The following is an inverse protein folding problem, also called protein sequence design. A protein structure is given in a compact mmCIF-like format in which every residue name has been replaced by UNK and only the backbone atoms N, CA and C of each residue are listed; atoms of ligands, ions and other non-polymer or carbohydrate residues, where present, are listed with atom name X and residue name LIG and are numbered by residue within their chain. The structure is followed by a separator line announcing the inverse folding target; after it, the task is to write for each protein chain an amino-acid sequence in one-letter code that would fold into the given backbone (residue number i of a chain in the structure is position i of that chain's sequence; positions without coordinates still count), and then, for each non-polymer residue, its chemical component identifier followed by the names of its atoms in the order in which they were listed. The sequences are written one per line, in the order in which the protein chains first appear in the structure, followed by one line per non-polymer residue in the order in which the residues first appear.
data_IF_529590527747
#
_entry.id   IF_529590527747
#
_cell.length_a   1.000
_cell.length_b   1.000
_cell.length_c   1.000
_cell.angle_alpha   90.00
_cell.angle_beta   90.00
_cell.angle_gamma   90.00
#
_symmetry.space_group_name_H-M   'P 1'
#
loop_
_entity.id
_entity.type
_entity.pdbx_description
1 polymer ?
#
# COMPACT_ATOMS: atom_id res chain seq x y z
N UNK A 1 -17.48 54.17 -43.45
CA UNK A 1 -16.60 53.53 -44.95
C UNK A 1 -16.79 52.04 -44.92
N UNK A 2 -17.73 51.54 -46.37
CA UNK A 2 -18.37 50.50 -46.31
C UNK A 2 -17.33 48.87 -46.84
N UNK A 3 -17.73 47.86 -46.43
CA UNK A 3 -17.67 46.70 -47.45
C UNK A 3 -16.24 45.86 -47.69
N UNK A 4 -15.96 44.56 -47.35
CA UNK A 4 -16.91 43.75 -47.90
C UNK A 4 -15.36 42.92 -48.79
N UNK A 5 -15.52 41.01 -48.94
CA UNK A 5 -15.21 40.24 -49.49
C UNK A 5 -13.24 40.16 -49.51
N UNK A 6 -13.53 38.55 -48.83
CA UNK A 6 -13.24 37.95 -50.10
C UNK A 6 -11.58 37.68 -50.88
N UNK A 7 -11.01 36.52 -50.71
CA UNK A 7 -10.48 35.91 -52.02
C UNK A 7 -9.98 36.55 -53.16
N UNK A 8 -8.64 36.32 -53.73
CA UNK A 8 -8.07 35.81 -54.85
C UNK A 8 -6.58 35.62 -54.88
N UNK A 9 -5.52 34.25 -54.45
CA UNK A 9 -5.55 33.26 -55.48
C UNK A 9 -4.29 34.32 -56.39
N UNK A 10 -3.20 33.68 -56.78
CA UNK A 10 -1.85 33.63 -57.38
C UNK A 10 -1.41 34.36 -57.47
N UNK A 11 0.23 33.65 -56.95
CA UNK A 11 1.25 33.77 -57.97
C UNK A 11 2.07 32.83 -57.26
N UNK A 12 2.57 31.66 -58.24
CA UNK A 12 3.05 30.19 -58.77
C UNK A 12 4.56 30.98 -59.07
N UNK A 13 5.54 29.82 -58.55
CA UNK A 13 7.04 30.00 -58.96
C UNK A 13 8.19 29.39 -57.95
N UNK A 14 8.81 28.44 -57.51
CA UNK A 14 9.41 27.44 -57.91
C UNK A 14 10.87 27.68 -58.15
N UNK A 15 11.29 26.59 -57.07
CA UNK A 15 12.77 26.17 -57.11
C UNK A 15 14.28 26.63 -56.70
N UNK A 16 14.93 26.47 -55.74
CA UNK A 16 16.41 26.46 -55.80
C UNK A 16 16.85 25.93 -54.57
N UNK A 17 17.32 24.81 -54.68
CA UNK A 17 17.97 24.40 -53.73
C UNK A 17 19.60 24.81 -53.74
N UNK A 18 20.68 25.24 -52.46
CA UNK A 18 21.24 24.38 -52.22
C UNK A 18 21.69 24.87 -50.64
N UNK A 19 22.26 24.34 -49.82
CA UNK A 19 23.56 24.34 -48.44
C UNK A 19 23.97 25.83 -47.86
N UNK A 20 23.85 25.65 -46.51
CA UNK A 20 25.15 25.48 -45.54
C UNK A 20 24.29 25.02 -44.24
N UNK A 21 24.83 23.58 -43.84
CA UNK A 21 24.92 23.39 -42.42
C UNK A 21 25.91 24.21 -41.84
N UNK A 22 25.86 25.15 -40.27
CA UNK A 22 26.66 25.49 -39.74
C UNK A 22 26.39 25.73 -38.63
N UNK A 23 26.47 24.51 -37.24
CA UNK A 23 26.72 24.69 -35.66
C UNK A 23 25.53 25.63 -35.43
N UNK A 24 25.09 24.98 -34.35
CA UNK A 24 25.56 24.99 -32.65
C UNK A 24 24.78 26.12 -31.87
N UNK A 25 23.59 26.29 -31.20
CA UNK A 25 23.42 26.01 -30.24
C UNK A 25 22.37 25.94 -29.70
N UNK A 26 22.25 24.22 -29.39
CA UNK A 26 21.17 23.99 -28.34
C UNK A 26 21.40 24.15 -26.92
N UNK A 27 20.68 25.41 -26.66
CA UNK A 27 20.75 25.57 -24.50
C UNK A 27 19.77 24.75 -24.85
N UNK A 28 20.42 23.64 -23.98
CA UNK A 28 19.88 22.50 -23.15
C UNK A 28 19.97 23.24 -21.91
N UNK A 29 19.43 24.17 -21.34
CA UNK A 29 18.68 24.53 -20.07
C UNK A 29 17.91 23.46 -19.43
N UNK A 30 18.52 22.76 -18.87
CA UNK A 30 18.12 21.56 -18.44
C UNK A 30 16.57 22.37 -17.20
N UNK A 31 15.98 22.21 -18.21
CA UNK A 31 14.73 22.39 -16.73
C UNK A 31 14.58 21.53 -15.78
N UNK A 32 14.86 22.02 -14.71
CA UNK A 32 15.30 21.63 -13.60
C UNK A 32 13.68 21.45 -13.39
N UNK A 33 12.68 20.29 -13.36
CA UNK A 33 11.40 20.41 -12.90
C UNK A 33 11.31 20.54 -11.50
N UNK A 34 10.65 21.98 -11.50
CA UNK A 34 10.12 22.03 -10.19
C UNK A 34 9.69 21.17 -9.41
N UNK A 35 10.22 20.67 -8.15
CA UNK A 35 9.79 19.80 -8.27
C UNK A 35 8.36 19.81 -6.93
N UNK A 36 7.30 19.68 -7.16
CA UNK A 36 5.75 19.93 -6.77
C UNK A 36 6.09 20.17 -4.97
N UNK A 37 6.03 20.65 -4.27
CA UNK A 37 6.00 21.17 -2.73
C UNK A 37 6.29 20.32 -2.19
N UNK A 38 6.57 19.14 -1.71
CA UNK A 38 6.96 18.76 -0.40
C UNK A 38 5.21 18.03 0.72
N UNK A 39 4.52 16.70 0.57
CA UNK A 39 3.11 17.16 1.30
C UNK A 39 3.49 16.55 2.24
N UNK A 40 4.17 16.44 3.34
CA UNK A 40 4.94 15.79 4.63
C UNK A 40 2.84 15.55 5.47
N UNK A 41 2.97 14.22 5.99
CA UNK A 41 2.00 13.54 6.61
C UNK A 41 3.12 12.90 8.22
N UNK A 42 2.37 13.15 8.56
CA UNK A 42 2.58 12.56 10.29
C UNK A 42 1.99 11.22 10.24
N UNK A 43 2.63 10.17 10.95
CA UNK A 43 2.33 8.33 11.23
C UNK A 43 2.81 8.01 12.50
N UNK A 44 1.76 8.53 13.25
CA UNK A 44 2.59 8.07 14.84
C UNK A 44 2.30 6.68 14.74
N UNK A 45 3.13 5.79 15.53
CA UNK A 45 3.30 4.20 15.06
C UNK A 45 3.50 3.48 16.33
N UNK A 46 2.28 2.30 16.84
CA UNK A 46 2.71 1.86 18.29
C UNK A 46 4.20 0.48 17.94
N UNK A 47 5.24 1.26 18.55
CA UNK A 47 6.25 0.19 18.83
C UNK A 47 6.50 -0.44 20.20
N UNK A 48 6.92 -1.79 19.95
CA UNK A 48 7.03 -2.75 20.58
C UNK A 48 8.06 -3.67 20.34
N UNK A 49 9.31 -3.91 21.01
CA UNK A 49 10.18 -4.95 20.57
C UNK A 49 10.45 -6.03 21.79
N UNK A 50 9.74 -7.33 21.33
CA UNK A 50 10.33 -8.21 22.64
C UNK A 50 12.07 -8.51 22.89
N UNK A 51 12.46 -8.58 21.98
CA UNK A 51 14.21 -8.57 22.33
C UNK A 51 14.42 -7.72 23.54
N UNK A 52 14.05 -7.00 23.82
CA UNK A 52 14.23 -5.41 24.53
C UNK A 52 13.12 -5.49 25.93
N UNK A 53 12.94 -6.34 26.49
CA UNK A 53 11.51 -6.71 27.45
C UNK A 53 11.48 -5.01 28.77
N UNK A 54 12.46 -4.35 28.65
CA UNK A 54 12.68 -3.14 29.80
C UNK A 54 12.10 -2.26 28.91
N UNK A 55 11.84 -2.42 27.72
CA UNK A 55 11.63 -0.81 27.13
C UNK A 55 10.11 -1.24 26.93
N UNK A 56 9.26 -0.32 27.67
CA UNK A 56 7.16 -0.22 27.29
C UNK A 56 7.48 0.15 26.08
N UNK A 57 6.20 -0.30 25.79
CA UNK A 57 5.96 0.31 24.84
C UNK A 57 5.55 1.94 24.36
N UNK A 58 5.78 2.52 23.23
CA UNK A 58 5.55 3.79 23.01
C UNK A 58 4.93 3.95 21.79
N UNK A 59 4.84 5.82 21.14
CA UNK A 59 4.63 5.67 20.19
C UNK A 59 5.70 6.28 19.55
N UNK A 60 6.31 5.85 18.07
CA UNK A 60 7.49 6.66 17.58
C UNK A 60 6.34 7.50 16.23
N UNK A 61 6.95 8.44 15.82
CA UNK A 61 6.31 9.40 14.91
C UNK A 61 7.24 9.00 13.67
N UNK A 62 6.69 9.55 12.32
CA UNK A 62 7.26 8.84 11.30
C UNK A 62 6.50 10.08 10.15
N UNK A 63 7.30 10.88 9.48
CA UNK A 63 6.74 11.93 8.34
C UNK A 63 7.24 11.08 6.90
N UNK A 64 5.94 11.06 6.19
CA UNK A 64 6.27 11.20 4.93
C UNK A 64 5.68 11.69 3.96
N UNK A 65 6.20 11.63 2.61
CA UNK A 65 6.20 12.71 1.47
C UNK A 65 4.69 11.59 0.95
N UNK A 66 3.60 12.70 0.59
CA UNK A 66 2.68 11.62 -0.16
C UNK A 66 2.58 11.94 -1.20
N UNK A 67 3.29 12.48 -2.18
CA UNK A 67 3.86 12.85 -3.27
C UNK A 67 4.36 11.48 -3.84
N UNK A 68 5.16 11.19 -3.11
CA UNK A 68 5.94 9.89 -3.02
C UNK A 68 5.64 8.46 -2.37
N UNK A 69 4.59 8.44 -2.55
CA UNK A 69 4.17 7.39 -1.58
C UNK A 69 2.40 7.15 -2.27
N UNK A 70 2.01 6.20 -1.97
CA UNK A 70 0.86 5.34 -2.43
C UNK A 70 -0.26 5.79 -1.96
N UNK A 71 -1.67 6.02 -1.98
CA UNK A 71 -2.63 6.46 -1.95
C UNK A 71 -2.90 5.60 -0.28
N UNK A 72 -2.42 4.32 0.17
CA UNK A 72 -2.94 3.74 1.14
C UNK A 72 -1.97 3.77 2.62
N UNK A 73 -2.44 3.23 3.20
CA UNK A 73 -1.68 3.35 4.62
C UNK A 73 -0.88 2.41 4.50
N UNK A 74 -1.05 0.90 4.33
CA UNK A 74 -0.28 0.21 3.59
C UNK A 74 1.09 0.70 2.87
N UNK A 75 0.93 1.38 1.92
CA UNK A 75 1.92 2.55 1.07
C UNK A 75 3.62 3.16 1.56
N UNK A 76 2.76 3.51 2.78
CA UNK A 76 3.06 4.47 3.72
C UNK A 76 3.86 3.64 4.75
N UNK A 77 3.65 2.82 5.58
CA UNK A 77 4.42 1.53 6.02
C UNK A 77 4.95 1.00 5.67
N UNK A 78 5.21 0.22 3.97
CA UNK A 78 6.16 -0.08 3.47
C UNK A 78 7.21 0.82 2.95
N UNK A 79 6.86 2.30 2.87
CA UNK A 79 7.40 3.24 2.43
C UNK A 79 8.69 3.45 3.58
N UNK A 80 8.38 3.68 4.90
CA UNK A 80 8.26 4.18 6.10
C UNK A 80 9.81 3.01 6.86
N UNK A 81 9.27 1.73 6.32
CA UNK A 81 9.86 0.10 6.80
C UNK A 81 11.03 0.35 5.21
N UNK A 82 11.27 0.57 4.39
CA UNK A 82 11.91 0.59 2.76
C UNK A 82 13.04 1.47 3.17
N UNK A 83 12.87 3.21 3.51
CA UNK A 83 13.48 3.72 3.38
C UNK A 83 14.09 4.92 4.65
N UNK A 84 13.19 4.43 5.92
CA UNK A 84 13.36 5.09 7.06
C UNK A 84 14.13 4.37 7.92
N UNK A 85 12.95 3.12 8.27
CA UNK A 85 13.36 1.93 9.37
C UNK A 85 13.01 0.53 9.31
N UNK A 86 14.00 0.15 8.74
CA UNK A 86 13.66 -1.21 8.68
C UNK A 86 13.27 -2.57 9.58
N UNK A 87 13.55 -1.89 10.80
CA UNK A 87 13.19 -2.69 12.43
C UNK A 87 11.31 -2.45 12.36
N UNK A 88 10.87 -1.59 11.73
CA UNK A 88 9.07 -1.86 11.61
C UNK A 88 8.75 -3.00 11.59
N UNK A 89 8.15 -3.28 11.98
CA UNK A 89 7.17 -5.07 11.75
C UNK A 89 5.94 -5.00 11.68
N UNK A 90 5.19 -5.44 10.39
CA UNK A 90 3.90 -5.55 10.38
C UNK A 90 3.29 -6.90 9.50
N UNK A 91 2.10 -7.39 9.53
CA UNK A 91 2.16 -8.32 8.63
C UNK A 91 1.09 -7.47 6.85
N UNK A 92 1.55 -8.61 6.13
CA UNK A 92 0.70 -8.25 4.87
C UNK A 92 1.17 -9.38 3.70
N UNK A 93 0.34 -9.39 2.44
CA UNK A 93 0.30 -9.99 1.69
C UNK A 93 0.01 -9.62 0.59
N UNK A 94 -1.92 -9.62 0.32
CA UNK A 94 -2.45 -9.28 -0.84
C UNK A 94 -2.44 -7.86 -1.52
N UNK A 95 -2.58 -6.87 -0.44
CA UNK A 95 -2.51 -5.63 -0.68
C UNK A 95 -3.70 -4.98 -1.44
N UNK A 96 -4.76 -6.21 -1.35
CA UNK A 96 -6.21 -5.81 -2.33
C UNK A 96 -7.39 -6.52 -1.02
N UNK A 97 -7.04 -6.60 -0.11
CA UNK A 97 -8.04 -6.56 1.26
C UNK A 97 -8.61 -8.25 1.29
N UNK A 98 -8.15 -8.72 0.61
CA UNK A 98 -8.88 -10.03 0.48
C UNK A 98 -8.26 -11.41 2.00
N UNK A 99 -6.88 -11.07 2.32
CA UNK A 99 -6.38 -11.96 2.81
C UNK A 99 -6.48 -11.75 4.32
N UNK A 100 -6.48 -10.62 4.71
CA UNK A 100 -6.98 -9.88 6.02
C UNK A 100 -5.50 -9.93 6.25
N UNK A 101 -4.68 -10.01 6.08
CA UNK A 101 -3.32 -10.00 7.31
C UNK A 101 -2.65 -8.64 7.50
N UNK A 102 -3.15 -7.27 7.24
CA UNK A 102 -2.88 -6.22 7.45
C UNK A 102 -3.71 -5.66 8.21
N UNK A 103 -4.71 -6.17 9.09
CA UNK A 103 -6.09 -5.72 9.88
C UNK A 103 -5.15 -4.80 11.62
N UNK A 104 -5.45 -3.84 11.57
CA UNK A 104 -5.13 -3.21 12.72
C UNK A 104 -5.56 -1.82 12.74
N UNK A 105 -5.64 -1.51 14.00
CA UNK A 105 -6.27 -0.08 14.27
C UNK A 105 -5.31 1.07 13.43
N UNK A 106 -6.24 2.38 12.90
CA UNK A 106 -5.62 3.20 12.03
C UNK A 106 -6.68 4.41 12.52
N UNK A 107 -6.39 5.08 13.17
CA UNK A 107 -7.41 6.44 13.77
C UNK A 107 -8.42 5.84 14.69
N UNK A 108 -8.09 5.03 15.04
CA UNK A 108 -9.54 4.74 16.08
C UNK A 108 -10.28 3.53 15.35
N UNK A 109 -10.10 3.03 14.38
CA UNK A 109 -10.64 2.36 14.08
C UNK A 109 -10.33 0.88 13.11
N UNK A 110 -10.70 -0.20 13.19
CA UNK A 110 -9.94 -1.36 12.82
C UNK A 110 -10.74 -1.41 11.23
N UNK A 111 -9.68 -1.44 11.24
CA UNK A 111 -9.81 -1.65 9.43
C UNK A 111 -8.76 -1.95 8.70
N UNK A 112 -8.52 -2.84 7.16
CA UNK A 112 -7.65 -2.72 6.28
C UNK A 112 -6.53 -2.00 6.25
N UNK A 113 -5.12 -2.35 6.56
CA UNK A 113 -3.86 -1.14 5.88
C UNK A 113 -4.34 -0.79 4.70
N UNK A 114 -4.19 -2.16 3.57
CA UNK A 114 -4.30 -2.24 2.38
C UNK A 114 -5.74 -1.33 1.47
N UNK A 115 -6.41 -1.03 2.19
CA UNK A 115 -7.69 -0.51 1.89
C UNK A 115 -8.16 0.46 2.43
N UNK A 116 -7.63 1.11 3.46
CA UNK A 116 -7.26 2.35 3.78
C UNK A 116 -6.60 3.69 3.32
N UNK A 117 -7.20 4.43 3.21
CA UNK A 117 -7.01 5.58 2.38
C UNK A 117 -6.55 6.60 3.49
N UNK A 118 -5.03 7.11 3.19
CA UNK A 118 -4.76 7.86 3.88
C UNK A 118 -5.33 9.42 4.05
N UNK A 119 -5.83 10.18 5.25
CA UNK A 119 -6.01 11.28 5.34
C UNK A 119 -5.03 12.50 4.76
N UNK A 120 -5.53 12.74 3.78
CA UNK A 120 -4.90 13.67 2.95
C UNK A 120 -4.28 15.22 3.97
N UNK A 121 -5.02 15.48 4.64
CA UNK A 121 -5.04 16.46 5.98
C UNK A 121 -3.40 16.58 6.10
N UNK A 122 -3.18 17.66 6.47
CA UNK A 122 -1.43 17.35 6.96
C UNK A 122 -1.80 17.52 8.44
N UNK A 123 -2.45 18.37 8.97
CA UNK A 123 -2.45 18.83 10.33
C UNK A 123 -2.40 17.61 11.37
N UNK A 124 -3.23 16.64 10.96
CA UNK A 124 -3.79 15.65 11.23
C UNK A 124 -3.27 14.25 11.61
N UNK A 125 -2.62 14.07 12.82
CA UNK A 125 -1.84 12.74 12.90
C UNK A 125 -2.60 11.43 12.77
N UNK A 126 -2.05 10.39 11.88
CA UNK A 126 -2.34 9.09 11.57
C UNK A 126 -1.85 8.37 12.28
N UNK A 127 -2.88 8.30 13.92
CA UNK A 127 -2.19 6.93 14.90
C UNK A 127 -2.69 5.24 14.43
N UNK A 128 -1.86 4.83 14.62
CA UNK A 128 -1.40 2.95 14.25
C UNK A 128 -1.49 2.44 15.44
N UNK A 129 -2.50 1.72 15.54
CA UNK A 129 -1.94 0.38 16.60
C UNK A 129 -2.17 -0.81 16.31
N UNK A 130 -1.67 -1.85 16.67
CA UNK A 130 -2.53 -3.04 16.49
C UNK A 130 -3.66 -3.70 16.94
N UNK A 131 -4.19 -4.42 16.68
CA UNK A 131 -5.42 -4.72 17.03
C UNK A 131 -5.71 -4.67 18.38
N UNK A 132 -6.70 -3.95 19.03
CA UNK A 132 -7.05 -3.56 20.19
C UNK A 132 -7.09 -5.00 20.96
N UNK A 133 -6.71 -5.12 22.26
CA UNK A 133 -7.33 -6.28 23.12
C UNK A 133 -6.57 -7.45 23.01
N UNK A 134 -5.42 -7.59 21.60
CA UNK A 134 -4.79 -8.48 21.72
C UNK A 134 -3.05 -8.45 22.07
N UNK A 135 -2.60 -9.77 22.50
CA UNK A 135 -1.13 -9.30 23.13
C UNK A 135 -0.23 -9.18 21.93
N UNK A 136 0.28 -8.45 21.84
CA UNK A 136 1.27 -8.26 20.92
C UNK A 136 2.58 -9.09 20.64
N UNK A 137 3.40 -9.64 19.42
CA UNK A 137 4.07 -10.15 19.69
C UNK A 137 5.53 -9.50 19.35
N UNK A 138 4.93 -8.32 18.01
CA UNK A 138 6.51 -7.37 17.88
C UNK A 138 5.71 -5.91 17.48
N UNK A 139 5.79 -4.92 17.78
CA UNK A 139 5.22 -3.78 16.65
C UNK A 139 3.89 -3.80 16.59
N UNK A 140 3.48 -3.99 15.11
CA UNK A 140 1.71 -4.36 14.71
C UNK A 140 1.49 -5.36 14.61
N UNK A 141 1.98 -6.45 15.30
CA UNK A 141 1.86 -8.11 14.99
C UNK A 141 1.22 -8.77 16.37
N UNK A 142 -0.10 -8.68 16.29
CA UNK A 142 -0.72 -9.56 17.27
C UNK A 142 -0.78 -10.70 17.04
N UNK A 143 -0.82 -11.56 18.34
CA UNK A 143 -0.96 -13.54 18.64
C UNK A 143 -2.48 -13.89 18.19
N UNK A 144 -2.50 -14.32 17.12
CA UNK A 144 -3.45 -14.96 16.51
C UNK A 144 -4.15 -16.16 16.86
N UNK A 145 -3.26 -16.89 17.86
CA UNK A 145 -3.32 -17.97 18.06
C UNK A 145 -5.05 -18.25 18.89
N UNK A 146 -5.17 -17.27 19.69
CA UNK A 146 -6.64 -17.81 20.41
C UNK A 146 -7.68 -17.47 19.71
N UNK A 147 -7.63 -16.46 18.75
CA UNK A 147 -9.13 -16.66 17.38
C UNK A 147 -8.80 -17.85 16.69
N UNK A 148 -7.99 -18.44 15.85
CA UNK A 148 -7.84 -19.72 14.96
C UNK A 148 -7.69 -21.03 16.53
N UNK A 149 -8.12 -20.74 17.46
CA UNK A 149 -8.25 -21.65 18.37
C UNK A 149 -9.74 -21.89 18.41
N UNK A 150 -10.48 -20.55 18.90
CA UNK A 150 -12.18 -20.59 18.85
C UNK A 150 -12.89 -20.89 17.51
N UNK A 151 -12.05 -20.77 16.15
CA UNK A 151 -12.21 -21.05 15.14
C UNK A 151 -12.04 -22.55 14.66
N UNK A 152 -11.86 -23.10 15.11
CA UNK A 152 -11.36 -24.57 14.99
C UNK A 152 -12.63 -25.48 15.84
N UNK A 153 -12.64 -24.89 17.16
CA UNK A 153 -13.93 -25.24 18.08
C UNK A 153 -15.35 -25.86 17.21
N UNK A 154 -15.98 -24.93 16.60
CA UNK A 154 -17.01 -24.83 15.71
C UNK A 154 -16.76 -25.58 14.88
N UNK A 155 -15.91 -26.47 14.27
CA UNK A 155 -15.52 -27.62 13.30
C UNK A 155 -16.58 -26.72 12.02
N UNK A 156 -15.68 -25.89 11.09
CA UNK A 156 -16.18 -25.18 10.72
C UNK A 156 -15.89 -26.16 8.72
N UNK A 157 -16.53 -27.29 8.86
CA UNK A 157 -16.35 -28.69 7.44
C UNK A 157 -17.79 -29.10 7.31
N UNK A 158 -18.30 -29.25 5.98
CA UNK A 158 -19.18 -30.07 5.99
C UNK A 158 -18.62 -31.47 6.66
N UNK A 159 -20.52 -31.76 7.77
CA UNK A 159 -20.26 -32.81 8.67
C UNK A 159 -21.56 -33.60 7.70
N UNK A 160 -21.09 -34.61 7.01
CA UNK A 160 -21.78 -36.22 6.62
C UNK A 160 -22.34 -37.15 8.08
N UNK A 161 -23.49 -37.15 7.77
CA UNK A 161 -24.17 -38.08 8.73
C UNK A 161 -24.10 -39.29 7.30
N UNK A 162 -23.39 -40.40 8.31
CA UNK A 162 -23.39 -41.50 7.45
C UNK A 162 -25.00 -42.17 7.75
N UNK A 163 -25.55 -42.14 6.54
CA UNK A 163 -26.94 -42.99 6.53
C UNK A 163 -26.72 -44.22 5.82
N UNK A 164 -25.74 -45.10 6.09
CA UNK A 164 -25.65 -46.78 5.89
C UNK A 164 -24.96 -46.99 4.81
N UNK A 165 -24.93 -46.36 3.98
CA UNK A 165 -23.94 -46.23 2.58
C UNK A 165 -22.33 -45.64 3.05
N UNK A 166 -21.65 -46.97 3.64
CA UNK A 166 -20.15 -46.50 3.30
C UNK A 166 -19.57 -46.95 1.91
N UNK A 167 -19.72 -46.06 1.16
CA UNK A 167 -18.54 -45.79 0.13
C UNK A 167 -16.89 -46.41 1.00
N UNK A 168 -16.13 -47.30 0.42
CA UNK A 168 -15.01 -47.05 1.00
C UNK A 168 -13.95 -46.19 0.14
N UNK A 169 -13.48 -45.31 0.87
CA UNK A 169 -11.93 -44.25 0.76
C UNK A 169 -12.59 -43.74 2.10
N UNK A 170 -11.31 -44.47 2.59
CA UNK A 170 -10.24 -43.78 3.64
C UNK A 170 -10.26 -42.20 3.71
N UNK A 171 -11.27 -41.50 4.46
CA UNK A 171 -11.26 -39.43 4.19
C UNK A 171 -10.41 -39.24 5.22
N UNK A 172 -9.54 -40.28 6.37
CA UNK A 172 -8.18 -39.90 7.14
C UNK A 172 -6.47 -39.72 6.38
N UNK A 173 -6.47 -40.66 4.94
CA UNK A 173 -5.79 -40.91 3.91
C UNK A 173 -5.18 -39.59 2.98
N UNK A 174 -5.97 -38.55 2.91
CA UNK A 174 -6.43 -37.68 1.88
C UNK A 174 -5.38 -36.70 2.28
N UNK A 175 -5.56 -36.19 3.77
CA UNK A 175 -4.88 -35.20 4.25
C UNK A 175 -3.32 -35.39 4.48
N UNK A 176 -3.01 -36.55 4.63
CA UNK A 176 -1.56 -36.67 4.59
C UNK A 176 -0.68 -37.08 3.18
N UNK A 177 -1.87 -36.93 1.92
CA UNK A 177 -0.96 -37.24 0.42
C UNK A 177 -1.28 -35.88 0.28
N UNK A 178 -2.00 -35.05 -0.01
CA UNK A 178 -1.75 -33.85 -0.09
C UNK A 178 -1.65 -32.36 0.56
N UNK A 179 -1.24 -32.77 1.62
CA UNK A 179 0.09 -31.60 2.50
C UNK A 179 0.72 -31.01 1.94
N UNK A 180 0.88 -30.11 1.13
CA UNK A 180 2.01 -29.32 1.00
C UNK A 180 1.77 -27.77 1.95
#
# INVERSE_FOLDING_TARGET
MAREMQLFKLCKGTFGHVRNFHMTAITNAAAAEAQPASRLKTFAIYRWNPDEPDKKPHMQEYSVDLNACGPMILDALIKIKNEVDPTLTFRRSCREGICGSCAMNIGGINTLACISKIDTRAEKTTKIYPLPHMYVVKDLVPDMNNFYKQYKSIEPWLQRHDDGQKKSGDVHQLLTKYGR
#
